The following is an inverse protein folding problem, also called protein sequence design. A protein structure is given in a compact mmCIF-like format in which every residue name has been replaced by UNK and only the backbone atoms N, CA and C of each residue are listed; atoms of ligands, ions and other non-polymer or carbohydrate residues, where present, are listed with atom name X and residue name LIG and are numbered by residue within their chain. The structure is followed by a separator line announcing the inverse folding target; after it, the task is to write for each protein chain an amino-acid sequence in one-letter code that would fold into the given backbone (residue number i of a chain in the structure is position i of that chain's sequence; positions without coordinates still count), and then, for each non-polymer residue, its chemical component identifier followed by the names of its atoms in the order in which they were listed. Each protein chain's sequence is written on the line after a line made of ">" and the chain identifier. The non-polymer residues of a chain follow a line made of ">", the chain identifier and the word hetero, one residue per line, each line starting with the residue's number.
data_IF_671373663862
#
_entry.id   IF_671373663862
#
_cell.length_a   1.000
_cell.length_b   1.000
_cell.length_c   1.000
_cell.angle_alpha   90.00
_cell.angle_beta   90.00
_cell.angle_gamma   90.00
#
_symmetry.space_group_name_H-M   'P 1'
#
loop_
_entity.id
_entity.type
_entity.pdbx_description
1 polymer ?
#
# COMPACT_ATOMS: atom_id res chain seq x y z
N UNK A 1 62.03 -2.02 19.95
CA UNK A 1 61.12 -1.25 19.34
C UNK A 1 59.90 -1.18 20.14
N UNK A 2 59.56 0.59 20.71
CA UNK A 2 58.69 0.81 21.45
C UNK A 2 57.10 0.63 20.93
N UNK A 3 56.00 0.26 21.39
CA UNK A 3 55.00 0.29 20.80
C UNK A 3 54.47 2.07 21.30
N UNK A 4 54.32 2.69 19.99
CA UNK A 4 53.99 3.81 20.18
C UNK A 4 52.60 3.68 20.22
N UNK A 5 51.78 3.51 21.80
CA UNK A 5 50.44 4.42 21.68
C UNK A 5 50.21 5.56 20.64
N UNK A 6 50.01 5.74 19.88
CA UNK A 6 49.61 6.63 19.12
C UNK A 6 48.20 7.46 19.90
N UNK A 7 48.68 8.47 21.07
CA UNK A 7 47.43 9.11 21.61
C UNK A 7 46.55 9.72 20.86
N UNK A 8 45.85 8.68 19.97
CA UNK A 8 44.44 9.18 19.81
C UNK A 8 43.62 9.73 20.76
N UNK A 9 43.50 10.61 21.79
CA UNK A 9 42.90 10.84 22.58
C UNK A 9 41.56 11.46 21.86
N UNK A 10 40.75 10.98 21.39
CA UNK A 10 39.26 11.29 21.29
C UNK A 10 39.03 12.53 21.62
N UNK A 11 38.86 13.90 21.07
CA UNK A 11 38.66 15.24 21.89
C UNK A 11 37.33 14.74 23.02
N UNK A 12 37.69 14.48 23.88
CA UNK A 12 37.16 14.25 25.42
C UNK A 12 35.33 15.72 24.76
N UNK A 13 34.66 15.51 23.81
CA UNK A 13 33.30 16.29 23.97
C UNK A 13 32.66 16.99 25.52
N UNK A 14 33.25 18.09 25.08
CA UNK A 14 33.14 18.84 26.45
C UNK A 14 31.93 19.33 27.32
N UNK A 15 30.64 18.42 26.86
CA UNK A 15 29.34 18.25 27.53
C UNK A 15 28.58 16.97 27.28
N UNK A 16 27.59 16.47 27.98
CA UNK A 16 26.96 15.52 27.88
C UNK A 16 25.98 15.18 26.55
N UNK A 17 26.22 16.52 25.97
CA UNK A 17 24.94 16.97 24.92
C UNK A 17 25.57 16.61 23.81
N UNK A 18 27.06 16.73 23.81
CA UNK A 18 28.24 16.50 22.59
C UNK A 18 28.11 15.32 22.14
N UNK A 19 28.25 14.23 23.05
CA UNK A 19 28.56 12.77 23.20
C UNK A 19 27.26 12.11 22.89
N UNK A 20 26.16 12.65 23.39
CA UNK A 20 24.84 12.59 22.76
C UNK A 20 24.58 12.75 21.28
N UNK A 21 25.10 13.79 20.79
CA UNK A 21 24.67 14.17 19.58
C UNK A 21 25.97 13.48 18.66
N UNK A 22 26.88 13.16 18.99
CA UNK A 22 28.14 12.58 18.91
C UNK A 22 26.97 10.90 18.57
N UNK A 23 27.12 10.26 19.51
CA UNK A 23 26.18 8.81 19.30
C UNK A 23 24.47 8.70 18.41
N UNK A 24 24.05 10.02 18.31
CA UNK A 24 23.77 10.20 17.26
C UNK A 24 23.92 10.26 15.90
N UNK A 25 25.10 10.84 15.99
CA UNK A 25 25.13 11.18 14.27
C UNK A 25 26.23 9.63 13.91
N UNK A 26 27.24 9.11 15.30
CA UNK A 26 27.15 7.57 14.83
C UNK A 26 26.02 6.65 14.07
N UNK A 27 25.27 6.24 15.23
CA UNK A 27 23.78 5.82 15.02
C UNK A 27 23.47 6.33 13.51
N UNK A 28 23.35 7.12 13.33
CA UNK A 28 22.50 7.85 11.64
C UNK A 28 23.84 7.25 10.89
N UNK A 29 25.14 7.28 11.17
CA UNK A 29 26.11 6.70 9.70
C UNK A 29 25.85 5.17 10.01
N UNK A 30 25.66 4.55 10.89
CA UNK A 30 25.72 3.01 11.24
C UNK A 30 24.58 2.68 9.99
N UNK A 31 23.27 3.10 10.58
CA UNK A 31 21.88 2.97 10.20
C UNK A 31 22.08 2.99 8.53
N UNK A 32 22.67 4.19 8.04
CA UNK A 32 22.81 4.89 6.39
C UNK A 32 24.20 3.47 5.86
N UNK A 33 25.03 3.28 6.91
CA UNK A 33 26.10 2.21 6.57
C UNK A 33 25.05 0.58 5.87
N UNK A 34 23.99 0.65 6.80
CA UNK A 34 23.02 -0.86 6.60
C UNK A 34 22.06 -0.89 6.16
N UNK A 35 21.67 -0.39 4.93
CA UNK A 35 20.74 0.06 4.69
C UNK A 35 19.65 -1.16 4.26
N UNK A 36 19.76 -2.32 4.53
CA UNK A 36 19.38 -3.33 4.31
C UNK A 36 18.10 -3.82 6.09
N UNK A 37 18.43 -3.51 6.93
CA UNK A 37 17.99 -2.62 8.52
C UNK A 37 17.18 -1.92 8.11
N UNK A 38 17.47 -0.78 7.86
CA UNK A 38 16.46 0.09 7.23
C UNK A 38 14.84 -0.44 6.69
N UNK A 39 15.28 -1.30 5.56
CA UNK A 39 14.33 -1.82 4.37
C UNK A 39 13.38 -3.44 5.28
N UNK A 40 14.38 -4.09 6.10
CA UNK A 40 13.37 -4.54 7.03
C UNK A 40 12.97 -4.34 8.25
N UNK A 41 13.06 -2.98 8.57
CA UNK A 41 12.10 -2.12 10.02
C UNK A 41 11.14 -1.76 8.97
N UNK A 42 11.20 -1.28 7.83
CA UNK A 42 10.02 -0.34 7.66
C UNK A 42 9.45 -1.44 6.71
N UNK A 43 9.80 -3.00 6.02
CA UNK A 43 8.78 -3.69 5.90
C UNK A 43 7.55 -4.37 6.29
N UNK A 44 6.19 -4.46 5.98
CA UNK A 44 5.22 -4.86 6.78
C UNK A 44 5.70 -6.93 6.88
N UNK A 45 4.60 -6.78 7.84
CA UNK A 45 4.52 -8.29 8.49
C UNK A 45 4.91 -9.53 6.98
N UNK A 46 3.68 -9.53 6.66
CA UNK A 46 3.76 -10.14 5.46
C UNK A 46 5.15 -10.49 4.41
N UNK A 47 5.84 -9.03 4.32
CA UNK A 47 7.33 -9.21 3.36
C UNK A 47 8.34 -9.97 4.39
N UNK A 48 8.29 -9.65 5.72
CA UNK A 48 9.37 -9.87 6.51
C UNK A 48 9.52 -11.55 6.74
N UNK A 49 8.49 -12.13 6.60
CA UNK A 49 7.86 -13.35 6.84
C UNK A 49 8.48 -14.52 5.67
N UNK A 50 8.96 -13.74 4.92
CA UNK A 50 9.82 -14.09 3.74
C UNK A 50 11.10 -14.60 3.66
N UNK A 51 11.88 -14.23 4.73
CA UNK A 51 12.65 -14.28 5.76
C UNK A 51 13.02 -16.17 6.35
N UNK A 52 11.78 -16.51 6.70
CA UNK A 52 11.52 -18.07 7.25
C UNK A 52 10.24 -18.52 6.12
N UNK A 53 11.38 -19.09 4.67
CA UNK A 53 10.27 -19.46 3.98
C UNK A 53 9.96 -21.20 3.83
N UNK A 54 9.20 -21.44 3.49
CA UNK A 54 8.51 -22.86 3.84
C UNK A 54 9.36 -23.61 2.72
N UNK A 55 9.47 -24.96 3.10
CA UNK A 55 10.48 -26.04 2.48
C UNK A 55 10.19 -26.01 0.83
N UNK A 56 8.43 -26.06 0.61
CA UNK A 56 8.40 -26.17 -0.93
C UNK A 56 8.76 -24.60 -1.76
N UNK A 57 9.45 -23.82 -1.25
CA UNK A 57 9.12 -22.33 -1.75
C UNK A 57 10.72 -22.56 -1.55
N UNK A 58 11.58 -22.69 -0.59
CA UNK A 58 12.97 -23.29 -0.76
C UNK A 58 13.09 -23.79 -1.67
N UNK A 59 12.60 -25.28 -1.91
CA UNK A 59 12.71 -26.16 -3.36
C UNK A 59 12.42 -25.36 -4.90
N UNK A 60 11.68 -24.59 -4.36
CA UNK A 60 11.47 -23.47 -6.37
C UNK A 60 12.62 -22.83 -5.89
N UNK A 61 12.98 -22.01 -5.10
CA UNK A 61 14.15 -21.33 -4.82
C UNK A 61 15.28 -21.99 -5.64
N UNK A 62 15.86 -23.21 -5.40
CA UNK A 62 16.64 -23.76 -5.74
C UNK A 62 16.91 -24.66 -7.06
N UNK A 63 15.44 -24.49 -7.73
CA UNK A 63 15.29 -24.66 -9.52
C UNK A 63 15.39 -23.62 -9.66
N UNK A 64 15.43 -23.74 -11.17
CA UNK A 64 15.09 -22.72 -12.45
C UNK A 64 14.24 -21.84 -12.56
N UNK A 65 13.90 -21.12 -13.14
CA UNK A 65 13.26 -20.06 -13.83
C UNK A 65 11.77 -20.53 -13.91
N UNK A 66 11.98 -21.58 -14.95
CA UNK A 66 10.94 -22.43 -14.69
C UNK A 66 9.94 -22.79 -13.59
N UNK A 67 10.77 -23.48 -12.94
CA UNK A 67 10.06 -24.10 -11.98
C UNK A 67 9.40 -23.40 -10.68
N UNK A 68 10.67 -22.21 -10.19
CA UNK A 68 10.29 -21.16 -9.26
C UNK A 68 8.79 -20.59 -10.18
N UNK A 69 8.68 -19.93 -11.52
CA UNK A 69 7.32 -19.13 -12.30
C UNK A 69 6.23 -19.75 -12.04
N UNK A 70 6.13 -21.69 -12.31
CA UNK A 70 4.94 -21.93 -12.19
C UNK A 70 4.36 -22.18 -10.81
N UNK A 71 5.95 -22.62 -9.72
CA UNK A 71 5.48 -22.61 -8.14
C UNK A 71 4.66 -21.17 -7.75
N UNK A 72 5.48 -20.01 -8.06
CA UNK A 72 4.72 -18.67 -7.81
C UNK A 72 3.55 -18.42 -8.12
N UNK A 73 2.80 -18.63 -9.54
CA UNK A 73 2.19 -18.73 -9.95
C UNK A 73 0.86 -19.51 -9.60
N UNK A 74 1.17 -21.24 -8.98
CA UNK A 74 0.21 -21.55 -8.12
C UNK A 74 -0.37 -21.00 -6.89
N UNK A 75 0.90 -20.91 -6.07
CA UNK A 75 0.40 -19.80 -5.14
C UNK A 75 -0.14 -18.58 -5.17
N UNK A 76 0.17 -17.93 -6.22
CA UNK A 76 -0.71 -16.79 -6.15
C UNK A 76 -2.32 -17.55 -6.82
N UNK A 77 -2.59 -18.46 -6.84
CA UNK A 77 -3.67 -18.77 -7.93
C UNK A 77 -4.69 -19.22 -6.38
N UNK A 78 -3.79 -20.36 -5.54
CA UNK A 78 -4.30 -20.45 -4.29
C UNK A 78 -4.73 -19.27 -3.24
N UNK A 79 -4.39 -18.30 -3.02
CA UNK A 79 -4.44 -16.67 -2.72
C UNK A 79 -5.37 -16.24 -3.57
N UNK A 80 -6.10 -16.45 -4.45
CA UNK A 80 -6.94 -16.08 -5.44
C UNK A 80 -8.62 -16.25 -5.23
N UNK A 81 -7.90 -17.60 -4.62
CA UNK A 81 -9.38 -18.71 -4.22
C UNK A 81 -9.69 -18.36 -2.42
N UNK A 82 -8.79 -17.77 -2.14
CA UNK A 82 -8.92 -17.70 -0.64
C UNK A 82 -9.42 -15.88 0.06
N UNK A 83 -8.93 -15.19 -1.36
CA UNK A 83 -9.46 -13.59 -1.32
C UNK A 83 -10.58 -13.06 -0.45
N UNK A 84 -11.59 -13.97 -1.09
CA UNK A 84 -13.39 -13.72 -0.12
C UNK A 84 -13.59 -14.30 0.76
N UNK A 85 -12.40 -15.55 1.00
CA UNK A 85 -13.14 -16.58 2.15
C UNK A 85 -12.19 -16.17 3.03
N UNK A 86 -11.19 -15.57 3.25
CA UNK A 86 -10.06 -15.71 4.30
C UNK A 86 -9.14 -15.11 4.16
N UNK A 87 -9.19 -13.48 3.91
CA UNK A 87 -7.60 -13.08 3.77
C UNK A 87 -6.49 -12.76 4.12
N UNK A 88 -6.37 -13.31 5.48
CA UNK A 88 -4.74 -13.15 6.17
C UNK A 88 -4.70 -14.43 5.42
N UNK A 89 -5.34 -15.98 5.26
CA UNK A 89 -4.67 -17.14 4.82
C UNK A 89 -4.69 -16.69 3.17
N UNK A 90 -5.18 -16.17 2.59
CA UNK A 90 -4.68 -15.55 1.11
C UNK A 90 -3.43 -14.27 1.10
N UNK A 91 -3.28 -13.60 1.96
CA UNK A 91 -2.39 -12.94 2.45
C UNK A 91 -1.16 -13.63 2.47
N UNK A 92 -0.66 -14.67 3.18
CA UNK A 92 0.05 -16.06 3.28
C UNK A 92 0.78 -16.69 1.99
N UNK A 93 -0.42 -16.72 1.49
CA UNK A 93 0.02 -18.01 -0.04
C UNK A 93 0.62 -16.59 -1.22
N UNK A 94 -0.26 -15.29 -1.45
CA UNK A 94 0.96 -14.04 -1.69
C UNK A 94 1.89 -13.64 -1.39
N UNK A 95 2.36 -13.97 -0.09
CA UNK A 95 3.89 -13.92 0.46
C UNK A 95 4.61 -15.04 -0.06
N UNK A 96 4.23 -16.33 0.37
CA UNK A 96 4.73 -17.46 -0.12
C UNK A 96 5.30 -17.32 -1.67
N UNK A 97 4.27 -16.90 -2.82
CA UNK A 97 4.34 -16.80 -3.79
C UNK A 97 5.85 -15.53 -4.60
N UNK A 98 5.66 -14.39 -3.68
CA UNK A 98 6.77 -13.45 -3.89
C UNK A 98 7.66 -13.80 -3.14
N UNK A 99 8.13 -15.01 -2.28
CA UNK A 99 9.23 -15.19 -1.74
C UNK A 99 10.01 -16.27 -2.42
N UNK A 100 9.14 -16.69 -3.22
CA UNK A 100 9.98 -17.56 -4.42
C UNK A 100 10.51 -16.39 -5.13
N UNK A 101 10.50 -15.17 -5.43
CA UNK A 101 11.32 -14.46 -6.47
C UNK A 101 12.08 -13.35 -5.12
N UNK A 102 11.30 -13.14 -4.24
CA UNK A 102 12.00 -11.82 -3.46
C UNK A 102 11.45 -12.11 -1.90
N UNK A 103 12.65 -12.32 -1.21
CA UNK A 103 13.23 -11.95 0.16
C UNK A 103 13.91 -12.01 0.57
N UNK A 104 14.21 -11.64 2.38
CA UNK A 104 15.09 -11.08 2.88
C UNK A 104 16.04 -12.33 3.81
N UNK A 105 17.72 -11.88 3.01
CA UNK A 105 18.50 -13.30 3.54
C UNK A 105 18.76 -12.57 5.27
N UNK A 106 19.07 -13.46 5.58
CA UNK A 106 19.38 -13.20 7.33
C UNK A 106 20.86 -13.46 7.08
N UNK A 107 20.94 -14.63 6.35
CA UNK A 107 22.49 -14.93 6.19
C UNK A 107 22.59 -16.15 7.28
N UNK A 108 23.90 -16.60 7.64
CA UNK A 108 24.37 -18.12 8.22
C UNK A 108 24.41 -17.24 9.65
N UNK A 109 24.92 -16.14 9.82
CA UNK A 109 24.82 -15.53 11.32
C UNK A 109 23.47 -15.06 11.72
N UNK A 110 22.71 -15.60 12.65
CA UNK A 110 21.61 -14.86 13.28
C UNK A 110 21.73 -13.85 13.72
N UNK A 111 22.85 -13.41 14.23
CA UNK A 111 23.63 -12.19 15.19
C UNK A 111 23.76 -11.18 14.26
N UNK A 112 23.43 -11.08 12.66
CA UNK A 112 24.05 -10.45 11.56
C UNK A 112 22.49 -9.22 11.89
N UNK A 113 23.02 -7.91 11.92
CA UNK A 113 22.15 -7.08 12.13
C UNK A 113 21.58 -6.35 10.59
N UNK A 114 22.60 -6.55 9.98
CA UNK A 114 21.81 -6.26 8.10
C UNK A 114 21.17 -7.35 7.59
N UNK A 115 19.59 -7.31 7.36
CA UNK A 115 19.37 -8.52 6.72
C UNK A 115 18.79 -8.04 5.12
N UNK A 116 19.35 -7.67 4.27
CA UNK A 116 18.98 -7.21 2.68
C UNK A 116 17.62 -8.23 2.39
N UNK A 117 17.24 -7.28 1.22
CA UNK A 117 16.23 -7.84 0.67
C UNK A 117 16.80 -7.98 -0.89
N UNK A 118 16.68 -9.35 -0.93
CA UNK A 118 17.28 -10.13 -2.38
C UNK A 118 16.31 -10.39 -3.04
N UNK A 119 16.56 -9.77 -4.84
CA UNK A 119 15.18 -10.12 -5.62
C UNK A 119 15.88 -11.15 -6.63
N UNK A 120 15.82 -12.33 -6.71
CA UNK A 120 16.10 -12.82 -7.49
C UNK A 120 15.77 -12.49 -8.64
N UNK A 121 14.69 -12.14 -9.49
CA UNK A 121 14.51 -11.95 -10.86
C UNK A 121 15.36 -10.69 -11.24
N UNK A 122 16.03 -9.39 -10.29
CA UNK A 122 17.18 -8.75 -10.76
C UNK A 122 18.55 -9.65 -11.82
N UNK A 123 18.53 -11.11 -11.44
CA UNK A 123 19.38 -11.98 -11.93
C UNK A 123 19.48 -12.41 -13.70
N UNK A 124 17.98 -12.56 -13.56
CA UNK A 124 17.02 -12.39 -14.99
C UNK A 124 17.56 -11.83 -15.62
N UNK A 125 17.67 -12.25 -17.37
CA UNK A 125 17.50 -10.68 -18.37
C UNK A 125 16.70 -11.24 -19.40
N UNK A 126 15.78 -10.49 -19.89
CA UNK A 126 15.01 -10.27 -21.50
C UNK A 126 13.37 -10.74 -20.40
N UNK A 127 12.94 -12.07 -21.35
CA UNK A 127 11.89 -12.04 -21.43
C UNK A 127 11.27 -12.60 -19.79
N UNK A 128 12.10 -13.29 -19.15
CA UNK A 128 12.46 -14.27 -17.93
C UNK A 128 11.93 -13.15 -16.77
N UNK A 129 13.05 -12.09 -16.84
CA UNK A 129 12.90 -11.13 -16.06
C UNK A 129 11.56 -10.16 -16.07
N UNK A 130 10.95 -9.96 -17.27
CA UNK A 130 9.66 -9.55 -17.59
C UNK A 130 8.49 -9.91 -16.73
N UNK A 131 8.53 -11.44 -17.19
CA UNK A 131 7.77 -11.92 -16.73
C UNK A 131 7.70 -12.16 -15.17
N UNK A 132 8.96 -12.46 -14.83
CA UNK A 132 8.85 -12.14 -13.39
C UNK A 132 8.49 -11.04 -12.16
N UNK A 133 9.41 -9.78 -12.62
CA UNK A 133 8.50 -8.70 -12.47
C UNK A 133 6.91 -8.25 -13.11
N UNK A 134 6.29 -8.82 -13.98
CA UNK A 134 4.99 -8.83 -13.89
C UNK A 134 4.34 -9.29 -12.80
N UNK A 135 4.50 -10.96 -12.89
CA UNK A 135 4.56 -11.50 -11.59
C UNK A 135 4.50 -10.68 -9.84
N UNK A 136 5.83 -10.16 -9.77
CA UNK A 136 5.72 -9.64 -8.41
C UNK A 136 4.73 -8.43 -8.30
N UNK A 137 4.61 -7.77 -9.68
CA UNK A 137 3.55 -6.62 -9.08
C UNK A 137 2.11 -7.04 -9.34
N UNK A 138 1.88 -8.01 -9.84
CA UNK A 138 0.46 -8.78 -9.63
C UNK A 138 0.47 -9.11 -8.17
N UNK A 139 1.45 -9.72 -7.89
CA UNK A 139 1.22 -11.09 -6.36
C UNK A 139 1.19 -9.59 -5.05
N UNK A 140 2.24 -8.34 -5.35
CA UNK A 140 2.28 -7.37 -4.48
C UNK A 140 0.67 -6.56 -4.51
N UNK A 141 -0.02 -6.24 -6.00
CA UNK A 141 -1.36 -5.97 -5.92
C UNK A 141 -2.73 -6.45 -4.85
N UNK A 142 -2.21 -7.90 -5.14
CA UNK A 142 -3.18 -8.56 -4.94
C UNK A 142 -2.90 -9.06 -3.24
N UNK A 143 -1.72 -8.77 -2.62
CA UNK A 143 -1.62 -8.52 -1.36
C UNK A 143 -2.71 -7.29 -0.82
N UNK A 144 -2.00 -6.38 -1.67
CA UNK A 144 -2.89 -4.85 -1.05
C UNK A 144 -4.00 -5.11 -1.25
N UNK A 145 -4.65 -5.71 -1.79
CA UNK A 145 -6.20 -5.91 -2.00
C UNK A 145 -6.52 -6.82 -0.80
N UNK A 146 -5.86 -7.39 0.02
CA UNK A 146 -5.87 -8.81 1.10
C UNK A 146 -5.81 -7.22 2.38
N UNK A 147 -5.05 -6.63 2.12
CA UNK A 147 -4.52 -5.45 3.66
C UNK A 147 -5.60 -4.74 3.50
N UNK A 148 -6.00 -3.90 2.33
CA UNK A 148 -7.53 -3.19 2.25
C UNK A 148 -8.56 -3.74 3.29
N UNK A 149 -8.54 -5.09 2.81
CA UNK A 149 -9.93 -5.33 3.56
C UNK A 149 -9.44 -6.08 4.95
N UNK A 150 -8.50 -6.03 5.44
CA UNK A 150 -8.43 -6.16 6.50
C UNK A 150 -8.32 -4.86 7.25
N UNK A 151 -8.12 -3.80 6.64
CA UNK A 151 -8.12 -2.30 7.20
C UNK A 151 -6.51 -1.99 7.26
N UNK A 152 -5.76 -2.47 6.81
CA UNK A 152 -4.35 -2.09 7.32
C UNK A 152 -3.74 -1.15 6.04
N UNK A 153 -3.79 0.21 6.20
CA UNK A 153 -3.75 1.04 5.09
C UNK A 153 -2.26 0.99 4.82
N UNK A 154 -1.85 1.67 5.79
CA UNK A 154 -0.44 1.50 5.68
C UNK A 154 0.86 0.40 4.53
N UNK A 155 0.53 -0.65 5.27
CA UNK A 155 1.13 -2.24 4.50
C UNK A 155 0.50 -2.00 3.36
N UNK A 156 -0.59 -1.56 3.25
CA UNK A 156 -1.39 -1.53 1.66
C UNK A 156 -0.68 -0.49 0.77
N UNK A 157 -0.35 0.29 1.04
CA UNK A 157 0.17 1.83 0.32
C UNK A 157 1.80 1.19 0.06
N UNK A 158 2.39 0.54 1.00
CA UNK A 158 3.70 0.19 0.92
C UNK A 158 3.81 -1.07 -0.35
N UNK A 159 2.61 -2.49 -0.30
CA UNK A 159 2.88 -3.42 -1.23
C UNK A 159 2.57 -2.40 -2.49
N UNK A 160 1.66 -1.51 -2.24
CA UNK A 160 1.49 -0.92 -4.29
C UNK A 160 2.41 -0.37 -4.70
N UNK A 161 3.11 -0.09 -3.46
CA UNK A 161 4.43 1.14 -4.21
C UNK A 161 5.69 -0.12 -4.86
N UNK A 162 5.65 -1.17 -3.96
CA UNK A 162 6.30 -1.90 -4.34
C UNK A 162 6.36 -2.62 -5.72
N UNK A 163 4.46 -2.61 -5.92
CA UNK A 163 3.95 -3.06 -7.21
C UNK A 163 4.28 -2.27 -7.78
N UNK A 164 4.20 -0.94 -8.13
CA UNK A 164 4.66 0.00 -9.29
C UNK A 164 5.77 0.37 -9.31
N UNK A 165 7.17 -0.12 -8.70
CA UNK A 165 8.70 -0.68 -8.48
C UNK A 165 8.61 -1.51 -9.93
N UNK A 166 7.94 -2.45 -9.55
CA UNK A 166 8.07 -4.11 -11.20
C UNK A 166 7.23 -3.66 -12.18
N UNK A 167 6.05 -2.50 -11.66
CA UNK A 167 5.16 -2.19 -13.21
C UNK A 167 4.48 -0.94 -12.92
N UNK A 168 5.00 -0.06 -13.43
CA UNK A 168 4.42 1.58 -13.26
C UNK A 168 3.42 2.40 -14.22
N UNK A 169 2.87 1.01 -14.75
CA UNK A 169 1.36 0.93 -15.39
C UNK A 169 0.38 0.18 -15.13
N UNK A 170 0.49 -0.30 -13.88
CA UNK A 170 -0.45 -1.57 -12.67
C UNK A 170 -1.39 -0.48 -12.21
N UNK A 171 -2.83 -0.32 -12.98
CA UNK A 171 -3.91 0.49 -13.15
C UNK A 171 -4.76 0.27 -11.56
N UNK A 172 -4.31 -1.47 -11.32
CA UNK A 172 -5.34 -1.89 -10.03
C UNK A 172 -4.32 -1.57 -8.57
N UNK A 173 -2.94 -1.24 -8.76
CA UNK A 173 -1.83 -1.19 -8.05
C UNK A 173 -2.36 0.53 -7.65
N UNK A 174 -2.29 1.21 -8.58
CA UNK A 174 -2.60 2.67 -8.52
C UNK A 174 -4.03 3.04 -7.62
N UNK A 175 -5.26 2.14 -7.92
CA UNK A 175 -6.40 2.24 -7.40
C UNK A 175 -6.52 2.12 -6.00
N UNK A 176 -5.66 1.26 -5.82
CA UNK A 176 -5.28 0.37 -4.64
C UNK A 176 -5.00 1.85 -3.64
N UNK A 177 -3.30 2.20 -3.99
CA UNK A 177 -2.84 3.16 -3.15
C UNK A 177 -3.61 4.46 -3.17
N UNK A 178 -4.25 4.83 -4.11
CA UNK A 178 -4.89 5.48 -3.42
C UNK A 178 -6.36 5.04 -2.83
N UNK A 179 -6.96 4.69 -2.99
CA UNK A 179 -7.56 4.16 -1.85
C UNK A 179 -7.06 3.46 -0.38
N UNK A 180 -5.68 3.35 -0.47
CA UNK A 180 -4.74 3.44 1.39
C UNK A 180 -4.82 4.45 1.45
N UNK A 181 -4.15 5.40 0.86
CA UNK A 181 -4.00 7.17 1.18
C UNK A 181 -5.58 7.82 1.64
N UNK A 182 -6.58 7.52 0.59
CA UNK A 182 -7.31 7.68 1.21
C UNK A 182 -8.32 7.35 2.71
N UNK A 183 -7.77 6.15 3.19
CA UNK A 183 -8.13 5.63 4.01
C UNK A 183 -7.56 6.25 5.33
N UNK A 184 -6.01 7.09 4.68
CA UNK A 184 -5.20 7.98 5.97
C UNK A 184 -5.57 8.78 6.27
N UNK A 185 -6.80 9.59 5.60
CA UNK A 185 -7.14 10.63 5.83
C UNK A 185 -6.52 11.87 6.27
N UNK A 186 -5.32 11.95 6.06
CA UNK A 186 -4.00 12.76 6.08
C UNK A 186 -4.36 14.00 4.66
N UNK A 187 -4.37 15.13 4.54
CA UNK A 187 -4.17 16.01 3.41
C UNK A 187 -3.27 15.63 2.29
N UNK A 188 -1.91 15.65 2.49
CA UNK A 188 -0.98 15.03 2.03
C UNK A 188 -1.07 13.58 1.51
N UNK A 189 -2.28 12.96 2.32
CA UNK A 189 -2.59 11.33 2.06
C UNK A 189 -3.90 11.56 0.28
N UNK A 190 -4.46 12.61 0.40
CA UNK A 190 -5.76 13.05 -0.20
C UNK A 190 -4.91 13.34 -1.54
N UNK A 191 -3.47 14.10 -1.81
CA UNK A 191 -3.06 14.77 -2.55
C UNK A 191 -2.34 13.71 -3.47
N UNK A 192 -1.87 12.78 -2.55
CA UNK A 192 -1.03 11.70 -3.14
C UNK A 192 -2.29 10.78 -3.59
N UNK A 193 -3.27 10.53 -3.21
CA UNK A 193 -4.62 9.74 -3.65
C UNK A 193 -5.45 10.44 -5.00
N UNK A 194 -5.24 11.76 -5.11
CA UNK A 194 -5.49 12.40 -6.38
C UNK A 194 -4.48 12.61 -7.65
N UNK A 195 -3.18 12.24 -7.06
CA UNK A 195 -1.97 12.28 -7.87
C UNK A 195 -2.57 11.06 -8.81
N UNK A 196 -2.10 9.64 -7.66
CA UNK A 196 -2.61 8.25 -8.19
C UNK A 196 -4.01 7.57 -8.82
N UNK A 197 -4.95 8.24 -8.92
CA UNK A 197 -6.12 7.96 -9.33
C UNK A 197 -5.94 8.96 -10.87
N UNK A 198 -5.08 9.92 -11.03
CA UNK A 198 -5.37 11.10 -11.99
C UNK A 198 -4.13 9.93 -13.25
N UNK A 199 -3.10 9.44 -12.66
CA UNK A 199 -2.45 8.43 -13.59
C UNK A 199 -3.26 7.21 -13.59
N UNK A 200 -3.71 6.95 -12.77
CA UNK A 200 -4.43 5.63 -13.28
C UNK A 200 -5.93 6.04 -14.21
N UNK A 201 -6.32 6.92 -14.45
CA UNK A 201 -7.31 7.70 -15.44
C UNK A 201 -7.05 8.32 -16.47
N UNK A 202 -5.32 8.44 -16.73
CA UNK A 202 -4.62 8.75 -18.06
C UNK A 202 -4.12 7.07 -18.54
N UNK A 203 -4.30 5.96 -18.14
CA UNK A 203 -4.08 4.96 -18.60
C UNK A 203 -5.45 4.03 -18.79
N UNK A 204 -6.74 4.30 -18.36
CA UNK A 204 -7.73 3.81 -18.18
C UNK A 204 -8.59 4.73 -18.16
N UNK A 205 -9.18 5.83 -19.52
CA UNK A 205 -9.90 6.77 -18.93
C UNK A 205 -11.26 6.40 -19.26
N UNK A 206 -11.63 4.61 -19.74
CA UNK A 206 -13.17 4.38 -19.87
C UNK A 206 -13.61 3.99 -18.26
N UNK A 207 -12.64 3.80 -17.49
CA UNK A 207 -12.72 2.74 -15.96
C UNK A 207 -13.63 3.60 -15.20
N UNK A 208 -14.82 3.55 -15.10
CA UNK A 208 -15.77 4.56 -14.08
C UNK A 208 -15.29 4.64 -12.81
N UNK A 209 -15.01 3.00 -12.69
CA UNK A 209 -14.57 3.53 -10.97
C UNK A 209 -13.50 4.28 -10.79
N UNK A 210 -12.86 4.45 -11.42
CA UNK A 210 -11.39 5.68 -11.68
C UNK A 210 -11.72 6.71 -11.41
N UNK A 211 -12.84 6.83 -12.33
CA UNK A 211 -13.27 8.54 -12.23
C UNK A 211 -14.24 8.78 -11.22
N UNK A 212 -14.93 7.89 -10.61
CA UNK A 212 -16.15 8.34 -9.67
C UNK A 212 -15.12 8.14 -8.13
N UNK A 213 -14.15 7.20 -8.48
CA UNK A 213 -12.75 7.50 -6.88
C UNK A 213 -12.20 8.51 -7.29
N UNK A 214 -11.67 9.61 -8.10
CA UNK A 214 -11.27 10.70 -8.45
C UNK A 214 -12.10 11.69 -7.91
N UNK A 215 -13.04 11.52 -8.88
CA UNK A 215 -14.27 13.08 -8.11
C UNK A 215 -14.40 12.72 -6.74
N UNK A 216 -14.46 12.02 -5.83
CA UNK A 216 -14.48 11.50 -4.29
C UNK A 216 -13.55 11.93 -3.66
N UNK A 217 -12.56 11.56 -4.24
CA UNK A 217 -11.19 12.09 -3.35
C UNK A 217 -11.28 13.51 -3.58
N UNK A 218 -11.44 14.18 -4.82
CA UNK A 218 -11.33 15.60 -4.92
C UNK A 218 -12.00 16.37 -4.26
N UNK A 219 -13.53 15.89 -3.83
CA UNK A 219 -14.15 16.38 -3.17
C UNK A 219 -13.97 16.30 -1.61
N UNK A 220 -13.54 15.42 -1.05
CA UNK A 220 -13.09 15.49 0.14
C UNK A 220 -11.56 15.90 0.73
N UNK A 221 -11.11 16.31 -0.14
CA UNK A 221 -9.66 16.97 -0.62
C UNK A 221 -9.62 18.78 -0.62
N UNK A 222 -10.93 19.21 -1.11
CA UNK A 222 -11.74 20.11 -1.08
C UNK A 222 -12.35 21.02 0.35
N UNK A 223 -12.97 20.14 0.91
CA UNK A 223 -13.38 20.24 2.31
C UNK A 223 -12.67 19.90 3.57
N UNK A 224 -11.46 19.07 3.35
CA UNK A 224 -10.38 19.02 4.06
C UNK A 224 -9.78 20.46 4.94
N UNK A 225 -9.26 21.15 3.15
CA UNK A 225 -8.59 22.31 2.82
C UNK A 225 -9.73 23.19 3.08
N UNK A 226 -11.19 23.60 3.23
CA UNK A 226 -11.99 24.28 3.49
C UNK A 226 -11.75 24.19 5.32
N UNK A 227 -11.64 23.04 5.94
CA UNK A 227 -11.57 22.64 7.33
C UNK A 227 -10.36 23.84 7.81
N UNK A 228 -9.74 23.20 7.23
CA UNK A 228 -8.21 24.04 7.95
C UNK A 228 -8.14 24.86 7.37
N UNK A 229 -8.71 25.60 6.65
CA UNK A 229 -8.81 27.02 6.16
C UNK A 229 -9.80 27.86 7.41
N UNK A 230 -10.53 27.08 7.62
CA UNK A 230 -11.32 27.93 8.54
C UNK A 230 -10.71 27.75 10.11
N UNK A 231 -10.09 26.75 10.77
CA UNK A 231 -9.22 26.93 11.75
C UNK A 231 -8.18 27.64 11.57
N UNK A 232 -7.92 27.85 10.99
CA UNK A 232 -6.19 29.11 10.98
C UNK A 232 -6.97 30.18 10.50
N UNK A 233 -7.69 30.43 10.13
CA UNK A 233 -8.37 31.56 10.17
C UNK A 233 -8.81 32.19 11.27
N UNK A 234 -9.51 31.21 12.31
CA UNK A 234 -10.08 31.53 13.56
C UNK A 234 -8.93 31.81 14.22
N UNK A 235 -7.80 30.96 14.47
CA UNK A 235 -6.24 31.57 14.52
C UNK A 235 -5.94 32.80 14.85
N UNK A 236 -5.40 33.05 13.70
CA UNK A 236 -5.57 34.60 12.99
C UNK A 236 -6.35 35.57 13.65
N UNK A 237 -7.49 35.47 13.81
CA UNK A 237 -8.50 36.69 14.21
C UNK A 237 -8.90 36.70 15.38
N UNK A 238 -8.04 35.70 16.19
CA UNK A 238 -8.18 36.03 17.41
C UNK A 238 -6.98 35.63 18.04
N UNK A 239 -5.26 35.45 18.06
CA UNK A 239 -4.41 35.81 17.60
C UNK A 239 -3.78 37.25 18.31
N UNK A 240 -4.25 37.53 18.93
CA UNK A 240 -3.56 38.74 19.19
C UNK A 240 -2.33 38.65 19.37
N UNK A 241 -1.06 38.05 18.32
CA UNK A 241 0.72 38.16 18.68
C UNK A 241 1.89 39.13 19.26
N UNK A 242 0.97 40.34 18.98
CA UNK A 242 1.25 41.62 19.35
C UNK A 242 0.79 42.55 20.16
N UNK A 243 0.84 42.67 21.59
CA UNK A 243 0.24 44.22 22.12
C UNK A 243 1.35 44.80 22.63
N UNK A 244 1.72 45.63 21.36
CA UNK A 244 2.01 46.73 20.69
C UNK A 244 2.16 47.84 22.71
N UNK A 245 1.45 47.54 23.12
CA UNK A 245 1.16 48.56 24.37
C UNK A 245 1.88 48.25 25.31
N UNK A 246 2.67 47.25 25.35
CA UNK A 246 3.43 46.80 26.96
C UNK A 246 4.71 47.76 27.20
N UNK A 247 4.85 48.63 25.96
CA UNK A 247 6.40 49.58 25.43
C UNK A 247 6.58 50.97 25.87
N UNK A 248 5.46 51.26 25.75
CA UNK A 248 4.80 53.14 26.09
C UNK A 248 4.74 53.42 27.46
N UNK A 249 4.50 52.11 28.60
CA UNK A 249 4.12 52.94 30.24
C UNK A 249 5.32 53.22 30.75
N UNK A 250 6.35 53.16 30.23
CA UNK A 250 7.86 53.63 31.25
C UNK A 250 8.14 54.67 30.91
N UNK A 251 7.67 55.90 30.58
CA UNK A 251 8.23 57.03 29.52
C UNK A 251 7.87 58.18 30.43
N UNK A 252 6.64 58.25 30.68
CA UNK A 252 5.88 59.73 30.95
C UNK A 252 5.09 59.40 32.37
N UNK A 253 6.02 59.17 33.80
CA UNK A 253 5.66 59.49 34.85
C UNK A 253 6.86 60.75 35.75
N UNK A 254 7.28 61.56 35.43
CA UNK A 254 8.01 62.53 36.63
C UNK A 254 7.06 63.30 36.99
N UNK A 255 6.69 63.21 38.45
CA UNK A 255 6.02 63.65 39.47
C UNK A 255 5.40 62.95 40.50
N UNK A 256 6.05 63.19 41.91
CA UNK A 256 5.61 63.49 42.85
C UNK A 256 5.34 62.61 44.00
N UNK A 257 6.14 62.19 44.96
CA UNK A 257 5.23 61.56 46.37
C UNK A 257 4.10 61.79 46.80
N UNK A 258 3.61 61.31 47.38
CA UNK A 258 3.53 60.84 48.57
C UNK A 258 3.70 59.19 49.44
N UNK A 259 3.92 59.32 51.05
CA UNK A 259 3.90 57.42 51.69
C UNK A 259 2.78 57.70 51.88
N UNK A 260 2.73 56.45 52.26
CA UNK A 260 2.69 55.64 53.37
C UNK A 260 2.99 54.58 53.88
N UNK A 261 3.61 54.33 55.15
CA UNK A 261 4.37 52.55 55.83
C UNK A 261 3.70 52.43 56.66
N UNK A 262 4.26 51.17 57.44
CA UNK A 262 4.13 50.09 57.95
C UNK A 262 3.57 49.66 59.04
N UNK A 263 2.94 48.04 59.73
CA UNK A 263 3.23 47.38 60.01
C UNK A 263 2.25 46.19 60.43
N UNK A 264 2.12 45.05 60.26
CA UNK A 264 3.32 44.10 61.11
C UNK A 264 3.01 43.29 61.55
N UNK A 265 3.06 41.52 61.70
CA UNK A 265 3.17 40.61 62.41
C UNK A 265 2.36 39.48 61.26
N UNK A 266 3.16 38.55 60.90
CA UNK A 266 3.39 37.38 61.32
C UNK A 266 2.81 35.83 61.72
N UNK A 267 3.72 35.02 61.17
CA UNK A 267 3.03 33.61 61.47
C UNK A 267 3.16 32.38 60.14
N UNK A 268 3.90 31.93 60.29
CA UNK A 268 4.32 30.63 60.46
C UNK A 268 3.71 29.57 59.25
N UNK A 269 4.89 28.93 58.86
CA UNK A 269 4.76 27.49 58.31
C UNK A 269 3.56 26.02 58.31
N UNK A 270 3.24 25.33 57.60
CA UNK A 270 2.89 24.21 57.41
C UNK A 270 2.23 23.54 56.57
N UNK A 271 3.30 22.36 55.78
CA UNK A 271 3.18 21.71 54.52
C UNK A 271 2.00 21.03 54.78
N UNK A 272 1.49 20.65 53.67
CA UNK A 272 0.24 19.14 53.60
C UNK A 272 0.58 18.67 51.75
N UNK A 273 1.11 17.70 51.71
CA UNK A 273 1.40 17.09 50.68
C UNK A 273 0.24 16.16 50.48
N UNK A 274 -0.23 16.64 48.88
CA UNK A 274 -1.51 15.14 48.85
C UNK A 274 -1.13 15.32 46.73
N UNK A 275 -0.70 13.92 46.15
CA UNK A 275 -1.12 13.48 45.50
C UNK A 275 -2.63 13.17 44.78
N UNK A 276 -2.60 12.97 43.75
CA UNK A 276 -3.53 11.90 43.07
C UNK A 276 -4.41 12.04 42.94
N UNK A 277 -5.20 12.80 41.89
CA UNK A 277 -6.54 11.71 41.16
C UNK A 277 -5.96 12.14 39.15
N UNK A 278 -5.56 10.90 38.73
CA UNK A 278 -6.25 10.82 37.41
C UNK A 278 -7.75 10.36 36.80
N UNK A 279 -8.25 11.38 36.41
CA UNK A 279 -9.75 10.86 35.72
C UNK A 279 -9.61 10.81 34.35
N UNK A 280 -9.03 9.77 33.33
CA UNK A 280 -9.71 9.22 32.58
C UNK A 280 -11.46 9.82 31.67
N UNK A 281 -11.32 10.13 30.99
CA UNK A 281 -12.98 10.33 30.24
C UNK A 281 -12.39 10.06 28.93
N UNK A 282 -12.32 8.62 28.47
CA UNK A 282 -12.86 8.25 27.30
C UNK A 282 -13.94 7.45 27.11
N UNK A 283 -15.10 7.79 26.12
CA UNK A 283 -16.12 6.64 25.65
C UNK A 283 -17.11 7.43 24.78
N UNK A 284 -17.39 6.79 23.79
CA UNK A 284 -18.61 6.78 22.78
C UNK A 284 -18.93 7.57 22.03
N UNK A 285 -18.27 7.95 20.75
CA UNK A 285 -19.16 7.78 19.56
C UNK A 285 -19.01 6.67 18.52
N UNK A 286 -18.71 5.19 18.31
CA UNK A 286 -18.35 4.75 17.21
C UNK A 286 -19.84 4.09 16.23
N UNK A 287 -19.62 5.02 14.85
CA UNK A 287 -20.48 5.14 14.17
C UNK A 287 -19.83 4.08 12.81
N UNK A 288 -20.21 3.04 12.48
CA UNK A 288 -19.81 1.90 11.72
C UNK A 288 -20.18 2.50 10.32
N UNK A 289 -19.25 2.69 9.37
CA UNK A 289 -19.75 3.15 7.78
C UNK A 289 -19.14 1.82 7.31
N UNK A 290 -20.10 1.51 6.48
CA UNK A 290 -19.83 -0.08 6.34
C UNK A 290 -18.95 -0.24 5.19
N UNK A 291 -18.28 -1.49 5.11
CA UNK A 291 -17.42 -1.34 3.72
C UNK A 291 -17.72 -2.21 2.66
N UNK A 292 -18.53 -1.75 1.55
CA UNK A 292 -18.82 -2.02 0.41
C UNK A 292 -18.07 -1.48 -0.97
N UNK A 293 -17.50 -2.37 -1.67
CA UNK A 293 -16.61 -2.34 -2.64
C UNK A 293 -15.44 -2.74 -3.06
N UNK A 294 -15.84 -4.34 -3.40
CA UNK A 294 -14.87 -4.99 -3.70
C UNK A 294 -14.85 -4.74 -5.44
N UNK A 295 -14.01 -5.07 -6.07
CA UNK A 295 -13.42 -5.19 -7.52
C UNK A 295 -14.64 -6.62 -8.04
N UNK A 296 -15.99 -6.05 -8.37
CA UNK A 296 -16.54 -7.13 -9.08
C UNK A 296 -16.28 -6.75 -10.52
N UNK A 297 -16.39 -8.09 -11.37
CA UNK A 297 -16.63 -8.21 -12.11
C UNK A 297 -17.82 -8.72 -13.21
N UNK A 298 -18.66 -7.63 -13.54
CA UNK A 298 -19.76 -7.88 -14.31
C UNK A 298 -19.94 -6.63 -15.01
N UNK A 299 -20.34 -6.88 -16.16
CA UNK A 299 -21.39 -6.87 -17.29
C UNK A 299 -22.31 -6.86 -16.55
N UNK A 300 -23.31 -5.72 -16.39
CA UNK A 300 -25.08 -5.65 -15.84
C UNK A 300 -25.34 -4.39 -15.65
N UNK A 301 -26.24 -4.00 -16.46
CA UNK A 301 -26.69 -2.71 -16.66
C UNK A 301 -27.92 -2.53 -14.88
N UNK A 302 -27.67 -1.32 -14.40
CA UNK A 302 -28.47 -0.60 -13.54
C UNK A 302 -28.37 0.34 -13.18
N UNK A 303 -29.41 0.89 -13.51
CA UNK A 303 -29.70 2.96 -13.58
C UNK A 303 -30.14 3.09 -12.24
N UNK A 304 -29.39 3.98 -11.77
CA UNK A 304 -29.37 4.79 -10.48
C UNK A 304 -29.12 6.18 -11.04
N UNK A 305 -30.23 6.65 -10.63
CA UNK A 305 -31.08 8.37 -10.55
C UNK A 305 -30.22 9.36 -10.14
N UNK A 306 -29.42 10.24 -10.94
CA UNK A 306 -28.63 11.25 -9.59
C UNK A 306 -29.31 12.88 -10.74
N UNK A 307 -30.41 12.90 -11.51
CA UNK A 307 -30.50 13.70 -12.48
C UNK A 307 -31.78 15.06 -11.49
N UNK A 308 -31.24 15.44 -10.64
CA UNK A 308 -32.36 16.59 -10.07
C UNK A 308 -31.74 17.49 -9.05
N UNK A 309 -31.12 17.57 -9.62
CA UNK A 309 -30.47 19.60 -8.74
C UNK A 309 -30.55 20.75 -10.03
N UNK A 310 -31.00 21.22 -10.25
CA UNK A 310 -31.14 22.63 -11.21
C UNK A 310 -30.22 23.34 -10.58
N UNK A 311 -29.12 23.74 -11.59
CA UNK A 311 -28.22 25.06 -10.83
C UNK A 311 -28.92 26.27 -10.91
N UNK A 312 -29.67 27.35 -9.84
CA UNK A 312 -29.93 27.90 -9.77
C UNK A 312 -28.95 29.40 -10.50
N UNK A 313 -29.47 29.89 -11.81
CA UNK A 313 -28.32 31.11 -12.39
C UNK A 313 -27.95 31.81 -11.05
N UNK A 314 -26.55 31.73 -11.00
CA UNK A 314 -25.85 33.13 -10.26
C UNK A 314 -24.46 33.00 -10.80
N UNK A 315 -24.37 34.49 -11.77
CA UNK A 315 -23.21 34.92 -12.56
C UNK A 315 -22.25 34.60 -11.51
N UNK A 316 -21.24 33.65 -11.68
CA UNK A 316 -19.94 33.35 -11.16
C UNK A 316 -19.01 34.81 -12.12
N UNK A 317 -19.15 35.96 -11.40
CA UNK A 317 -18.01 37.02 -11.67
C UNK A 317 -16.79 36.23 -10.48
N UNK A 318 -15.83 35.80 -11.52
CA UNK A 318 -14.14 35.29 -11.24
C UNK A 318 -13.36 36.59 -9.99
N UNK A 319 -13.00 36.09 -9.10
CA UNK A 319 -12.75 36.63 -8.08
C UNK A 319 -11.18 37.32 -8.62
N UNK A 320 -11.32 38.75 -8.67
CA UNK A 320 -10.18 39.34 -9.22
C UNK A 320 -8.76 39.28 -8.71
N UNK A 321 -8.55 38.67 -7.85
CA UNK A 321 -7.23 37.49 -7.47
C UNK A 321 -6.64 36.50 -8.48
N UNK A 322 -7.52 35.74 -9.05
CA UNK A 322 -6.82 34.39 -9.28
C UNK A 322 -6.38 35.38 -10.81
N UNK A 323 -6.38 36.42 -11.23
CA UNK A 323 -6.07 37.00 -12.53
C UNK A 323 -4.65 37.64 -12.18
N UNK A 324 -3.97 37.98 -10.87
CA UNK A 324 -3.27 38.63 -10.81
C UNK A 324 -1.86 37.91 -10.13
N UNK A 325 -1.89 36.44 -10.27
CA UNK A 325 -0.68 35.68 -9.85
C UNK A 325 -0.56 34.63 -10.68
N UNK A 326 -0.27 35.09 -12.26
CA UNK A 326 0.36 34.85 -13.35
C UNK A 326 1.86 34.59 -12.78
N UNK A 327 2.15 33.93 -12.11
CA UNK A 327 3.70 33.11 -11.48
C UNK A 327 4.27 32.94 -12.95
N UNK A 328 5.57 33.62 -12.87
CA UNK A 328 6.47 32.66 -14.41
C UNK A 328 6.85 31.01 -14.27
N UNK A 329 6.17 30.55 -12.73
CA UNK A 329 5.60 28.66 -13.38
C UNK A 329 4.46 28.54 -14.34
N UNK A 330 4.09 29.46 -14.75
CA UNK A 330 3.17 29.24 -15.82
C UNK A 330 3.63 28.74 -17.31
N UNK A 331 4.75 29.40 -17.77
CA UNK A 331 5.67 28.98 -18.38
C UNK A 331 6.87 27.99 -18.77
N UNK A 332 7.08 27.92 -17.34
CA UNK A 332 8.07 26.48 -16.50
C UNK A 332 6.80 25.28 -17.10
N UNK A 333 5.71 25.29 -17.01
CA UNK A 333 4.67 24.31 -16.68
C UNK A 333 4.63 23.83 -18.28
N UNK A 334 4.11 25.26 -18.92
CA UNK A 334 4.28 25.05 -20.45
C UNK A 334 5.26 24.13 -21.01
N UNK A 335 6.49 24.59 -20.71
CA UNK A 335 7.33 24.00 -21.26
C UNK A 335 7.80 22.47 -20.89
N UNK A 336 7.36 22.37 -19.40
CA UNK A 336 7.09 20.54 -18.70
C UNK A 336 6.14 20.20 -19.69
N UNK A 337 5.04 20.87 -20.05
CA UNK A 337 3.80 20.62 -20.89
C UNK A 337 4.03 19.60 -22.22
N UNK A 338 5.06 20.34 -22.74
CA UNK A 338 5.85 19.85 -24.22
C UNK A 338 6.32 18.51 -23.64
N UNK A 339 7.12 18.23 -22.24
CA UNK A 339 8.32 17.19 -22.01
C UNK A 339 7.05 16.69 -21.25
N UNK A 340 5.92 16.88 -20.66
CA UNK A 340 5.10 15.73 -20.56
C UNK A 340 4.20 15.14 -21.73
N UNK A 341 3.71 16.00 -23.04
CA UNK A 341 3.30 15.19 -24.17
C UNK A 341 4.53 14.48 -24.90
N UNK A 342 5.78 14.60 -24.44
CA UNK A 342 7.02 13.64 -25.16
C UNK A 342 6.80 12.42 -24.20
N UNK A 343 6.80 12.74 -22.86
CA UNK A 343 6.70 11.24 -22.09
C UNK A 343 5.44 10.80 -22.27
N UNK A 344 4.22 11.38 -22.69
CA UNK A 344 3.23 10.99 -22.75
C UNK A 344 2.65 10.21 -24.10
N UNK A 345 3.68 10.41 -25.32
CA UNK A 345 3.99 9.80 -26.56
C UNK A 345 4.55 9.01 -26.44
N UNK A 346 5.87 8.98 -25.46
CA UNK A 346 6.22 7.55 -25.26
C UNK A 346 6.00 6.21 -24.02
N UNK A 347 5.14 6.86 -23.02
CA UNK A 347 3.79 6.33 -22.27
C UNK A 347 2.78 5.45 -23.03
N UNK A 348 2.33 5.92 -24.33
CA UNK A 348 1.31 5.32 -25.30
C UNK A 348 1.90 4.38 -25.79
N UNK A 349 3.17 4.64 -26.86
CA UNK A 349 3.94 3.85 -27.20
C UNK A 349 4.36 2.67 -26.52
N UNK A 350 5.02 2.24 -25.34
CA UNK A 350 5.29 1.73 -24.27
C UNK A 350 4.18 0.74 -23.78
N UNK A 351 2.98 1.21 -23.45
CA UNK A 351 1.81 1.02 -23.44
C UNK A 351 1.31 0.10 -24.52
N UNK A 352 1.30 0.40 -25.80
CA UNK A 352 1.06 -0.44 -26.80
C UNK A 352 2.20 -1.56 -27.15
N UNK A 353 3.24 -1.45 -27.19
CA UNK A 353 4.28 -2.25 -27.32
C UNK A 353 4.14 -3.58 -26.13
N UNK A 354 3.88 -3.03 -24.73
CA UNK A 354 3.05 -4.13 -23.86
C UNK A 354 1.98 -4.73 -23.96
N UNK A 355 0.86 -4.36 -24.76
CA UNK A 355 -0.21 -4.67 -25.10
C UNK A 355 0.31 -5.48 -26.46
N UNK A 356 1.16 -5.15 -27.27
CA UNK A 356 1.11 -5.83 -28.43
C UNK A 356 2.28 -7.00 -28.12
N UNK A 357 3.23 -6.56 -26.92
CA UNK A 357 3.76 -8.06 -26.36
C UNK A 357 2.82 -9.32 -25.44
N UNK A 358 1.73 -8.87 -24.58
CA UNK A 358 1.22 -9.67 -23.67
C UNK A 358 0.23 -10.25 -25.53
N UNK A 359 -0.10 -9.76 -26.43
CA UNK A 359 -0.70 -10.48 -27.63
C UNK A 359 0.30 -11.06 -28.10
N UNK A 360 0.83 -10.59 -28.46
CA UNK A 360 2.07 -11.95 -28.85
C UNK A 360 2.64 -12.83 -28.53
N UNK A 361 2.35 -13.41 -26.97
CA UNK A 361 2.57 -14.08 -25.73
C UNK A 361 1.50 -14.95 -25.73
N UNK A 362 0.26 -14.07 -25.85
CA UNK A 362 -1.37 -15.08 -25.54
C UNK A 362 -1.03 -16.18 -27.49
N UNK A 363 -0.51 -15.46 -28.65
CA UNK A 363 -0.56 -16.23 -29.63
C UNK A 363 0.92 -17.56 -29.85
N UNK A 364 1.69 -17.20 -29.28
CA UNK A 364 2.39 -18.22 -28.84
C UNK A 364 1.88 -19.66 -27.67
N UNK A 365 0.96 -18.72 -27.22
CA UNK A 365 0.08 -20.10 -26.28
C UNK A 365 -0.52 -20.79 -26.74
N UNK A 366 -1.33 -20.23 -27.76
CA UNK A 366 -2.28 -20.09 -28.60
C UNK A 366 -1.70 -21.36 -29.71
N UNK A 367 -0.83 -21.35 -30.31
CA UNK A 367 -0.05 -21.90 -31.44
C UNK A 367 0.63 -23.18 -30.89
N UNK A 368 1.06 -23.14 -29.37
CA UNK A 368 1.54 -24.26 -28.71
C UNK A 368 0.41 -25.37 -28.11
N UNK A 369 -0.68 -24.65 -28.00
CA UNK A 369 -2.33 -25.08 -27.68
C UNK A 369 -2.28 -26.18 -28.80
N UNK A 370 -2.65 -25.60 -29.98
CA UNK A 370 -2.81 -26.14 -30.97
C UNK A 370 -1.53 -27.20 -31.73
N UNK A 371 -0.24 -26.52 -31.43
CA UNK A 371 1.13 -28.27 -31.71
C UNK A 371 0.59 -29.36 -31.05
N UNK A 372 -0.12 -29.20 -29.41
CA UNK A 372 -0.69 -30.29 -28.48
C UNK A 372 -1.69 -30.87 -28.75
N UNK A 373 -2.53 -30.20 -29.34
CA UNK A 373 -3.83 -30.77 -29.74
C UNK A 373 -3.70 -31.18 -30.78
N UNK A 374 -3.02 -31.16 -31.98
CA UNK A 374 -2.51 -31.53 -33.48
C UNK A 374 -1.84 -33.36 -32.81
N UNK A 375 -1.67 -33.64 -31.91
CA UNK A 375 -0.83 -35.05 -31.04
C UNK A 375 -1.51 -35.93 -31.45
N UNK A 376 -3.52 -35.86 -31.28
CA UNK A 376 -4.00 -36.87 -30.69
C UNK A 376 -4.75 -36.92 -31.85
N UNK A 377 -4.91 -37.49 -33.09
CA UNK A 377 -5.71 -37.59 -34.00
C UNK A 377 -7.13 -39.03 -33.58
N UNK A 378 -8.14 -38.44 -33.50
CA UNK A 378 -9.10 -39.53 -32.67
C UNK A 378 -9.45 -41.10 -33.79
N UNK A 379 -9.09 -41.07 -34.60
CA UNK A 379 -8.76 -42.09 -35.43
C UNK A 379 -7.40 -43.46 -34.74
N UNK A 380 -6.22 -42.57 -34.10
CA UNK A 380 -5.42 -43.52 -33.68
C UNK A 380 -5.76 -44.02 -31.98
N UNK A 381 -6.84 -43.58 -31.32
CA UNK A 381 -7.54 -44.10 -30.67
C UNK A 381 -8.42 -45.49 -30.57
N UNK A 382 -7.55 -46.56 -29.73
CA UNK A 382 -7.96 -48.13 -30.55
C UNK A 382 -9.41 -48.51 -29.77
N UNK A 383 -10.63 -48.89 -30.74
CA UNK A 383 -11.65 -49.23 -30.28
C UNK A 383 -11.82 -49.77 -28.99
N UNK A 384 -10.60 -50.70 -28.50
CA UNK A 384 -10.61 -50.92 -27.17
C UNK A 384 -10.51 -49.87 -26.29
N UNK A 385 -10.31 -49.07 -26.27
CA UNK A 385 -9.68 -47.93 -25.44
C UNK A 385 -11.77 -47.33 -25.26
N UNK A 386 -12.51 -47.15 -26.12
CA UNK A 386 -13.40 -46.98 -26.16
C UNK A 386 -14.20 -47.96 -24.82
N UNK A 387 -13.99 -49.11 -24.86
CA UNK A 387 -14.54 -50.34 -24.15
C UNK A 387 -13.97 -50.15 -22.77
N UNK A 388 -12.63 -49.64 -22.54
CA UNK A 388 -12.34 -49.30 -21.29
C UNK A 388 -12.94 -48.42 -20.75
N UNK A 389 -13.31 -46.98 -21.40
CA UNK A 389 -13.84 -45.64 -20.75
C UNK A 389 -15.56 -46.46 -20.70
N UNK A 390 -16.06 -47.27 -21.52
CA UNK A 390 -17.70 -47.90 -21.03
C UNK A 390 -17.79 -48.85 -20.10
N UNK A 391 -16.81 -49.30 -19.56
CA UNK A 391 -16.66 -50.43 -18.61
C UNK A 391 -16.59 -49.93 -17.20
N UNK A 392 -15.07 -48.72 -17.68
CA UNK A 392 -15.42 -47.54 -16.25
C UNK A 392 -16.36 -47.15 -16.24
N UNK A 393 -16.99 -46.91 -16.77
CA UNK A 393 -18.31 -45.79 -16.71
C UNK A 393 -19.55 -46.55 -16.14
N UNK A 394 -19.20 -47.88 -16.80
CA UNK A 394 -20.36 -49.04 -15.79
C UNK A 394 -19.94 -49.35 -14.69
N UNK A 395 -18.91 -49.65 -14.47
CA UNK A 395 -18.34 -49.76 -12.58
C UNK A 395 -18.71 -48.28 -12.04
N UNK A 396 -19.00 -47.12 -12.54
CA UNK A 396 -19.11 -45.95 -11.97
C UNK A 396 -20.67 -46.08 -11.60
N UNK A 397 -21.04 -46.55 -12.69
CA UNK A 397 -22.62 -46.57 -12.60
C UNK A 397 -22.87 -47.41 -11.83
N UNK A 398 -22.29 -48.94 -11.61
CA UNK A 398 -22.34 -49.74 -10.58
C UNK A 398 -22.07 -49.46 -9.42
N UNK A 399 -20.83 -48.68 -8.85
CA UNK A 399 -20.80 -48.33 -7.84
C UNK A 399 -21.57 -47.19 -7.16
N UNK A 400 -22.15 -46.70 -8.07
CA UNK A 400 -22.81 -45.76 -7.43
C UNK A 400 -24.67 -46.13 -7.32
N UNK A 401 -24.61 -46.80 -7.58
CA UNK A 401 -25.76 -48.00 -7.53
C UNK A 401 -26.12 -48.90 -6.05
N UNK A 402 -24.82 -49.25 -6.06
CA UNK A 402 -24.74 -49.71 -5.06
C UNK A 402 -24.78 -49.12 -3.60
N UNK A 403 -25.07 -47.83 -3.66
CA UNK A 403 -24.63 -47.07 -2.57
C UNK A 403 -26.12 -46.43 -2.47
N UNK A 404 -27.13 -46.49 -3.17
CA UNK A 404 -28.58 -46.09 -3.25
C UNK A 404 -29.43 -47.35 -2.84
N UNK A 405 -29.10 -48.34 -3.06
CA UNK A 405 -29.88 -49.52 -2.47
C UNK A 405 -30.19 -50.50 -1.18
N UNK A 406 -29.26 -49.97 -0.04
CA UNK A 406 -29.40 -50.38 1.35
C UNK A 406 -30.39 -49.05 1.86
N UNK A 407 -31.65 -49.19 2.05
CA UNK A 407 -32.33 -48.67 3.30
C UNK A 407 -33.69 -49.63 2.77
N UNK A 408 -34.03 -50.95 3.50
CA UNK A 408 -35.15 -51.08 4.04
C UNK A 408 -36.55 -51.89 3.61
N UNK A 409 -36.34 -53.10 3.65
CA UNK A 409 -37.63 -53.95 3.80
C UNK A 409 -37.48 -55.45 4.63
N UNK A 410 -37.43 -55.61 6.05
CA UNK A 410 -38.28 -55.79 6.48
C UNK A 410 -39.44 -56.87 6.30
N UNK A 411 -38.92 -57.94 6.72
CA UNK A 411 -39.87 -58.78 6.66
C UNK A 411 -39.51 -60.14 7.74
N UNK A 412 -39.99 -60.53 8.85
CA UNK A 412 -40.11 -61.08 10.04
C UNK A 412 -40.35 -62.53 9.95
N UNK A 413 -40.01 -63.22 11.68
CA UNK A 413 -40.35 -65.15 12.14
C UNK A 413 -39.63 -66.10 12.07
N UNK A 414 -39.21 -66.29 13.35
CA UNK A 414 -39.52 -67.56 14.26
C UNK A 414 -38.06 -68.91 12.92
N UNK A 415 -37.42 -68.94 13.84
CA UNK A 415 -37.47 -70.62 14.76
C UNK A 415 -36.19 -70.74 15.73
#
# INVERSE_FOLDING_TARGET
>A
MGWQRSDNKMPLLGSFQDYLTAAIQLKSALVKAKPGRQEWEQAPPFLRCTAAADASVQRARAGGFSVQYKAAIQLKEEGNQLIIKDPPAALERYSQALSVFLWFDRGQDRASEDVPLVCSAEKLEGAEQDQAYHLLSVSFSNAAACLLQMGMAADAAYACSKALKYDPYNVKALYRRAMAHRQAATNAGLEAAVSDLAAANQLEPANNQVRLALATVQHELREHRKQERGMYSNIFQHGQLYDEHAANATANSSGGLQRAAPAGGAGCVTGSQRRGAVSTAAAASADTMGAEGGWHDATGSEDEDWRRAEPAGGSDELDPEDLLFLDPQKRKVESALASREADLVMFKMQAALARSRNRKMAERLDAERARRAVRFPWWAVPWWAYALIGLHLAYRLIKVGFVRGGVGAVLPYSC
#
